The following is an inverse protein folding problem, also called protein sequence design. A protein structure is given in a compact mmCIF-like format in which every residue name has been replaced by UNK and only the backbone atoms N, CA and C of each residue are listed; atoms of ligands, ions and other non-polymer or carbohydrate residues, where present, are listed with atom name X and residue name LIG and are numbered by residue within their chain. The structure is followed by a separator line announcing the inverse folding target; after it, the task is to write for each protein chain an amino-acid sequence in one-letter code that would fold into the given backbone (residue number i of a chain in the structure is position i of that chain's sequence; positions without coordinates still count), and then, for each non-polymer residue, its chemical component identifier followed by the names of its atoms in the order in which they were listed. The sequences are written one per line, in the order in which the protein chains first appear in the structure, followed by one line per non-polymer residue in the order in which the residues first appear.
data_IF_129516811925
#
_entry.id   IF_129516811925
#
_cell.length_a   1.000
_cell.length_b   1.000
_cell.length_c   1.000
_cell.angle_alpha   90.00
_cell.angle_beta   90.00
_cell.angle_gamma   90.00
#
_symmetry.space_group_name_H-M   'P 1'
#
loop_
_entity.id
_entity.type
_entity.pdbx_description
1 polymer ?
#
# COMPACT_ATOMS: atom_id res chain seq x y z
N UNK A 1 5.68 -33.50 -18.17
CA UNK A 1 4.80 -33.77 -19.57
C UNK A 1 3.46 -33.73 -18.66
N UNK A 2 3.00 -32.19 -19.31
CA UNK A 2 1.50 -31.95 -18.71
C UNK A 2 0.37 -32.59 -19.20
N UNK A 3 -0.80 -33.47 -18.45
CA UNK A 3 -1.38 -33.87 -19.34
C UNK A 3 -2.89 -32.97 -19.42
N UNK A 4 -3.22 -32.28 -20.66
CA UNK A 4 -4.23 -32.03 -21.22
C UNK A 4 -5.19 -32.70 -20.66
N UNK A 5 -6.55 -32.41 -19.79
CA UNK A 5 -7.90 -33.17 -19.61
C UNK A 5 -8.81 -32.23 -19.86
N UNK A 6 -9.75 -32.49 -20.25
CA UNK A 6 -10.50 -31.40 -21.11
C UNK A 6 -11.65 -31.69 -20.09
N UNK A 7 -12.43 -30.82 -19.33
CA UNK A 7 -13.57 -31.11 -18.14
C UNK A 7 -14.76 -30.44 -19.41
N UNK A 8 -15.78 -31.79 -19.70
CA UNK A 8 -16.87 -31.22 -20.14
C UNK A 8 -18.10 -30.30 -19.24
N UNK A 9 -19.06 -29.36 -19.91
CA UNK A 9 -19.78 -28.96 -18.97
C UNK A 9 -19.06 -26.86 -18.78
N UNK A 10 -19.09 -26.09 -19.38
CA UNK A 10 -19.54 -24.57 -18.95
C UNK A 10 -20.50 -24.51 -19.99
N UNK A 11 -21.55 -23.84 -18.95
CA UNK A 11 -22.54 -23.33 -19.99
C UNK A 11 -21.94 -21.80 -19.65
N UNK A 12 -21.80 -21.36 -21.06
CA UNK A 12 -21.52 -20.24 -21.60
C UNK A 12 -22.51 -18.76 -21.17
N UNK A 13 -22.66 -17.86 -20.04
CA UNK A 13 -23.26 -16.88 -20.15
C UNK A 13 -22.66 -15.96 -20.53
N UNK A 14 -22.77 -15.16 -21.24
CA UNK A 14 -22.44 -13.81 -21.73
C UNK A 14 -21.08 -13.60 -21.95
N UNK A 15 -20.13 -13.95 -22.70
CA UNK A 15 -19.05 -13.34 -23.32
C UNK A 15 -17.80 -12.42 -22.94
N UNK A 16 -17.55 -12.79 -21.42
CA UNK A 16 -16.61 -12.44 -20.41
C UNK A 16 -15.88 -13.84 -20.15
N UNK A 17 -14.66 -14.28 -20.86
CA UNK A 17 -14.09 -14.81 -20.63
C UNK A 17 -13.46 -14.45 -19.47
N UNK A 18 -13.82 -14.63 -18.33
CA UNK A 18 -13.07 -14.76 -16.92
C UNK A 18 -12.04 -15.63 -17.28
N UNK A 19 -10.80 -15.68 -17.39
CA UNK A 19 -9.75 -16.47 -16.87
C UNK A 19 -9.55 -16.71 -15.42
N UNK A 20 -10.11 -17.67 -14.78
CA UNK A 20 -10.26 -17.93 -13.68
C UNK A 20 -9.07 -19.13 -13.62
N UNK A 21 -7.64 -18.50 -13.59
CA UNK A 21 -6.24 -19.07 -13.00
C UNK A 21 -7.10 -20.01 -11.54
N UNK A 22 -7.50 -20.94 -11.82
CA UNK A 22 -7.64 -22.05 -10.56
C UNK A 22 -5.88 -22.08 -9.87
N UNK A 23 -6.51 -21.01 -8.70
CA UNK A 23 -4.88 -21.23 -8.11
C UNK A 23 -4.60 -22.30 -7.11
N UNK A 24 -4.48 -23.16 -7.36
CA UNK A 24 -3.83 -24.44 -7.19
C UNK A 24 -2.67 -24.31 -7.15
N UNK A 25 -2.53 -23.35 -5.79
CA UNK A 25 -0.94 -22.98 -5.12
C UNK A 25 0.24 -22.00 -5.89
N UNK A 26 -0.49 -20.80 -5.78
CA UNK A 26 1.23 -20.30 -5.87
C UNK A 26 1.95 -20.66 -4.98
N UNK A 27 2.80 -21.26 -5.79
CA UNK A 27 4.51 -21.77 -5.29
C UNK A 27 4.88 -21.04 -3.86
N UNK A 28 4.85 -21.31 -2.83
CA UNK A 28 5.38 -20.48 -1.70
C UNK A 28 7.02 -19.98 -2.27
N UNK A 29 7.19 -20.66 -2.59
CA UNK A 29 9.00 -20.96 -3.19
C UNK A 29 8.80 -19.58 -4.66
N UNK A 30 8.27 -19.28 -5.14
CA UNK A 30 7.67 -18.18 -6.55
C UNK A 30 7.35 -16.91 -5.53
N UNK A 31 6.11 -17.15 -4.52
CA UNK A 31 6.35 -15.56 -4.00
C UNK A 31 7.22 -15.23 -3.23
N UNK A 32 8.37 -16.23 -2.50
CA UNK A 32 9.26 -15.78 -1.98
C UNK A 32 10.31 -15.14 -2.49
N UNK A 33 10.43 -15.44 -4.26
CA UNK A 33 11.27 -14.94 -4.87
C UNK A 33 10.99 -13.67 -5.47
N UNK A 34 9.35 -13.64 -5.85
CA UNK A 34 8.83 -12.22 -6.24
C UNK A 34 9.26 -10.83 -5.12
N UNK A 35 9.01 -11.40 -3.66
CA UNK A 35 8.93 -10.31 -3.03
C UNK A 35 10.72 -10.12 -1.92
N UNK A 36 11.60 -11.34 -2.85
CA UNK A 36 13.26 -10.61 -1.93
C UNK A 36 13.45 -11.76 -0.86
N UNK A 37 12.46 -12.36 -0.71
CA UNK A 37 13.13 -13.74 0.57
C UNK A 37 11.65 -14.21 1.30
N UNK A 38 11.93 -15.57 1.72
CA UNK A 38 11.21 -16.60 2.34
C UNK A 38 11.01 -15.67 3.68
N UNK A 39 11.87 -15.46 4.16
CA UNK A 39 12.03 -15.02 5.89
C UNK A 39 10.84 -13.49 6.06
N UNK A 40 11.04 -12.50 4.80
CA UNK A 40 10.00 -11.30 4.26
C UNK A 40 8.93 -11.75 4.35
N UNK A 41 8.98 -12.60 2.95
CA UNK A 41 7.23 -13.53 3.38
C UNK A 41 6.49 -14.00 4.30
N UNK A 42 7.05 -14.89 5.26
CA UNK A 42 6.75 -14.82 6.16
C UNK A 42 6.46 -14.08 7.24
N UNK A 43 7.44 -13.05 8.16
CA UNK A 43 7.05 -11.99 8.69
C UNK A 43 6.23 -11.40 8.07
N UNK A 44 5.70 -10.51 6.87
CA UNK A 44 4.25 -10.17 6.15
C UNK A 44 3.68 -10.77 6.84
N UNK A 45 3.05 -12.49 6.38
CA UNK A 45 2.27 -13.12 6.68
C UNK A 45 1.80 -13.04 8.10
N UNK A 46 2.75 -12.62 9.09
CA UNK A 46 2.69 -12.20 10.69
C UNK A 46 2.23 -11.36 10.76
N UNK A 47 2.20 -10.06 10.51
CA UNK A 47 2.02 -8.89 10.46
C UNK A 47 0.43 -8.90 10.59
N UNK A 48 0.22 -9.35 8.91
CA UNK A 48 -0.96 -9.80 8.72
C UNK A 48 -2.13 -10.10 8.95
N UNK A 49 -1.77 -11.22 10.05
CA UNK A 49 -2.57 -11.64 10.91
C UNK A 49 -3.26 -11.26 12.02
N UNK A 50 -2.09 -10.26 12.42
CA UNK A 50 -2.00 -9.97 14.07
C UNK A 50 -2.99 -7.98 13.68
N UNK A 51 -2.35 -7.32 12.47
CA UNK A 51 -3.47 -6.49 12.13
C UNK A 51 -4.87 -6.44 12.07
N UNK A 52 -5.22 -5.68 13.17
CA UNK A 52 -7.18 -5.56 12.68
C UNK A 52 -7.34 -4.64 11.61
N UNK A 53 -8.22 -5.18 10.94
CA UNK A 53 -8.68 -4.33 9.70
C UNK A 53 -9.87 -4.21 9.82
N UNK A 54 -10.23 -2.93 10.23
CA UNK A 54 -11.80 -1.78 9.47
C UNK A 54 -11.93 -2.64 8.39
N UNK A 55 -13.13 -3.01 8.07
CA UNK A 55 -13.96 -3.21 7.00
C UNK A 55 -14.43 -2.33 6.40
N UNK A 56 -14.06 -2.23 4.75
CA UNK A 56 -14.63 -1.19 3.75
C UNK A 56 -16.61 -0.95 3.74
N UNK A 57 -17.32 -0.12 4.10
CA UNK A 57 -18.21 0.23 4.10
C UNK A 57 -18.70 0.80 2.59
N UNK A 58 -19.88 0.53 2.62
CA UNK A 58 -20.50 0.98 1.26
C UNK A 58 -21.59 2.36 1.41
N UNK A 59 -21.63 3.18 0.29
CA UNK A 59 -22.90 4.28 0.55
C UNK A 59 -22.23 5.27 1.68
N UNK A 60 -21.63 5.23 2.28
CA UNK A 60 -20.92 6.23 3.19
C UNK A 60 -20.94 8.01 2.25
N UNK A 61 -20.90 8.95 2.86
CA UNK A 61 -21.01 10.38 2.31
C UNK A 61 -19.09 10.83 2.11
N UNK A 62 -18.60 11.83 1.68
CA UNK A 62 -17.34 12.02 1.42
C UNK A 62 -16.74 12.25 2.68
N UNK A 63 -17.66 12.89 3.96
CA UNK A 63 -16.70 13.07 5.12
C UNK A 63 -16.92 11.63 5.70
N UNK A 64 -17.77 10.84 5.98
CA UNK A 64 -17.80 9.48 6.00
C UNK A 64 -16.65 8.50 5.54
N UNK A 65 -16.59 8.70 4.42
CA UNK A 65 -15.40 8.01 3.78
C UNK A 65 -13.79 8.38 4.10
N UNK A 66 -13.98 10.11 4.39
CA UNK A 66 -12.67 10.59 4.99
C UNK A 66 -12.95 10.43 6.16
N UNK A 67 -13.84 10.43 7.62
CA UNK A 67 -13.53 9.93 8.66
C UNK A 67 -13.11 8.57 9.31
N UNK A 68 -13.61 7.61 8.13
CA UNK A 68 -13.38 6.08 8.03
C UNK A 68 -11.55 5.86 7.36
N UNK A 69 -11.15 6.43 6.83
CA UNK A 69 -10.16 6.63 6.12
C UNK A 69 -9.19 6.75 7.25
N UNK A 70 -9.49 7.90 8.17
CA UNK A 70 -8.36 8.73 9.31
C UNK A 70 -8.45 7.63 10.17
N UNK A 71 -9.45 6.85 10.49
CA UNK A 71 -9.34 5.45 11.78
C UNK A 71 -8.75 4.74 11.20
N UNK A 72 -9.23 3.59 10.04
CA UNK A 72 -7.60 3.10 9.50
C UNK A 72 -6.09 3.81 9.12
N UNK A 73 -6.02 4.97 8.61
CA UNK A 73 -4.26 5.56 8.90
C UNK A 73 -4.16 5.55 10.70
N UNK A 74 -4.95 5.46 11.45
CA UNK A 74 -4.56 5.44 12.98
C UNK A 74 -4.73 4.15 13.60
N UNK A 75 -5.29 3.10 13.12
CA UNK A 75 -4.97 1.95 13.34
C UNK A 75 -3.90 1.45 12.05
N UNK A 76 -3.35 1.66 11.48
CA UNK A 76 -1.97 1.35 11.13
C UNK A 76 -1.12 1.69 11.29
N UNK A 77 -0.94 3.39 11.40
CA UNK A 77 0.15 3.82 12.08
C UNK A 77 0.37 3.42 13.38
N UNK A 78 -0.20 3.41 14.47
CA UNK A 78 -0.62 2.54 15.72
C UNK A 78 0.91 1.33 16.19
N UNK A 79 -0.42 0.60 14.62
CA UNK A 79 0.17 -1.10 14.65
C UNK A 79 1.73 -0.71 14.27
N UNK A 80 2.17 -0.28 13.28
CA UNK A 80 3.88 -0.11 13.23
C UNK A 80 4.14 0.50 14.03
N UNK A 81 4.05 1.60 14.59
CA UNK A 81 4.80 1.72 16.06
C UNK A 81 5.08 0.88 17.25
N UNK A 82 4.33 0.31 17.62
CA UNK A 82 3.86 -0.88 18.84
C UNK A 82 5.04 -1.80 18.30
N UNK A 83 4.81 -2.14 17.37
CA UNK A 83 5.66 -3.52 16.23
C UNK A 83 6.85 -2.93 15.89
N UNK A 84 7.47 -1.91 16.36
CA UNK A 84 8.62 -0.92 15.80
C UNK A 84 9.05 -1.79 14.25
N UNK A 85 8.30 -1.67 13.28
CA UNK A 85 8.01 -2.28 11.99
C UNK A 85 9.39 -0.62 11.10
N UNK A 86 10.16 -0.85 11.28
CA UNK A 86 10.85 0.34 10.71
C UNK A 86 11.58 -0.03 8.94
N UNK A 87 11.04 -1.15 8.41
CA UNK A 87 11.01 -1.39 7.32
C UNK A 87 9.82 -1.08 6.54
N UNK A 88 10.65 -0.38 5.09
CA UNK A 88 9.16 0.38 4.30
C UNK A 88 8.89 -0.16 3.63
N UNK A 89 9.19 -0.99 3.19
CA UNK A 89 8.16 -2.37 2.34
C UNK A 89 7.50 -3.15 3.02
N UNK A 90 7.73 -3.73 4.02
CA UNK A 90 7.07 -4.13 5.42
C UNK A 90 5.94 -2.99 6.00
N UNK A 91 5.84 -1.72 5.66
CA UNK A 91 5.32 -1.11 6.07
C UNK A 91 4.06 -0.55 4.67
N UNK A 92 4.63 -0.70 3.57
CA UNK A 92 3.81 -0.57 2.30
C UNK A 92 2.97 -1.76 2.46
N UNK A 93 3.37 -2.89 2.46
CA UNK A 93 2.47 -3.89 2.86
C UNK A 93 1.67 -4.29 3.34
N UNK A 94 1.94 -4.04 4.68
CA UNK A 94 0.45 -3.32 5.10
C UNK A 94 -0.43 -2.59 5.01
N UNK A 95 0.26 -1.31 4.63
CA UNK A 95 -0.85 -0.31 3.50
C UNK A 95 -1.59 -0.57 2.52
N UNK A 96 -1.04 -1.09 1.65
CA UNK A 96 -1.70 -1.89 0.79
C UNK A 96 -3.11 -3.36 0.82
N UNK A 97 -2.32 -4.13 2.11
CA UNK A 97 -3.72 -5.18 2.87
C UNK A 97 -4.58 -4.49 3.42
N UNK A 98 -5.12 -3.24 3.31
CA UNK A 98 -5.65 -2.51 3.93
C UNK A 98 -7.22 -1.90 2.75
N UNK A 99 -6.09 -2.00 1.48
CA UNK A 99 -7.16 -2.28 0.24
C UNK A 99 -7.82 -0.51 0.14
N UNK A 100 -7.27 0.02 0.91
CA UNK A 100 -7.93 1.29 0.12
C UNK A 100 -6.74 2.52 0.26
N UNK A 101 -7.13 3.44 -0.24
CA UNK A 101 -5.96 4.85 -0.37
C UNK A 101 -6.30 5.77 0.74
N UNK A 102 -5.26 5.46 1.65
CA UNK A 102 -5.59 6.42 2.88
C UNK A 102 -4.66 7.93 2.88
N UNK A 103 -5.87 8.90 3.76
CA UNK A 103 -5.11 10.24 3.55
C UNK A 103 -3.79 10.63 3.85
N UNK A 104 -2.97 9.53 4.68
CA UNK A 104 -1.99 10.09 5.04
C UNK A 104 -0.64 9.27 3.93
N UNK A 105 -1.49 8.71 3.00
CA UNK A 105 -0.22 8.03 1.97
C UNK A 105 0.90 8.70 1.21
N UNK A 106 0.01 10.53 0.96
CA UNK A 106 1.10 11.55 0.07
C UNK A 106 1.89 11.42 1.63
N UNK A 107 2.11 11.82 2.82
CA UNK A 107 2.57 12.28 4.03
C UNK A 107 3.63 10.97 3.66
N UNK A 108 3.31 9.79 3.90
CA UNK A 108 4.55 8.87 3.92
C UNK A 108 5.33 8.46 2.61
N UNK A 109 4.37 8.55 1.50
CA UNK A 109 5.20 8.16 0.08
C UNK A 109 5.76 8.67 -0.64
N UNK A 110 5.63 10.08 -0.07
CA UNK A 110 5.87 11.50 -0.94
C UNK A 110 6.68 12.46 0.04
N UNK A 111 5.96 12.81 0.72
CA UNK A 111 6.55 13.93 2.20
C UNK A 111 7.36 13.48 2.52
N UNK A 112 7.81 12.59 2.96
CA UNK A 112 9.00 12.01 4.01
C UNK A 112 10.39 11.68 2.86
N UNK A 113 10.42 11.40 1.99
CA UNK A 113 11.50 10.90 0.98
C UNK A 113 11.67 12.68 0.49
N UNK A 114 10.48 13.51 0.35
CA UNK A 114 11.08 14.50 -0.17
C UNK A 114 11.81 15.78 0.89
N UNK A 115 11.39 15.29 2.16
CA UNK A 115 12.03 15.86 3.02
C UNK A 115 13.72 15.03 2.85
N UNK A 116 13.87 13.98 3.03
CA UNK A 116 15.44 13.60 2.65
C UNK A 116 16.13 14.09 1.23
N UNK A 117 15.59 14.07 0.04
CA UNK A 117 16.10 14.31 -0.83
C UNK A 117 16.42 16.45 -0.34
N UNK A 118 15.43 17.21 -0.20
CA UNK A 118 15.44 18.62 -0.85
C UNK A 118 16.10 19.16 0.59
N UNK A 119 16.09 18.69 1.81
CA UNK A 119 16.78 19.43 3.02
C UNK A 119 18.20 19.37 3.57
N UNK A 120 18.91 20.10 3.97
CA UNK A 120 20.35 20.33 4.72
C UNK A 120 20.14 19.30 5.80
N UNK A 121 21.13 19.00 6.42
CA UNK A 121 21.26 17.86 7.44
C UNK A 121 20.52 18.97 8.97
N UNK A 122 21.03 20.09 9.32
CA UNK A 122 20.53 20.90 9.88
C UNK A 122 18.76 21.00 9.99
N UNK A 123 18.13 20.97 8.90
CA UNK A 123 17.06 21.26 9.17
C UNK A 123 16.31 19.77 8.72
N UNK A 124 16.87 18.91 8.74
CA UNK A 124 16.43 17.37 8.69
C UNK A 124 16.30 16.94 10.08
N UNK A 125 17.32 17.43 10.97
CA UNK A 125 17.53 17.15 11.96
C UNK A 125 16.45 17.60 12.83
N UNK A 126 15.33 18.64 12.83
CA UNK A 126 14.17 19.54 13.01
C UNK A 126 13.12 19.17 12.98
N UNK A 127 12.87 18.51 11.44
CA UNK A 127 12.12 18.34 10.38
C UNK A 127 11.39 16.58 10.41
N UNK A 128 11.98 15.78 10.16
CA UNK A 128 12.28 14.67 10.31
C UNK A 128 11.76 13.92 11.71
N UNK A 129 11.85 14.05 12.70
CA UNK A 129 11.79 13.42 13.81
C UNK A 129 9.91 13.86 14.25
N UNK A 130 9.75 15.01 13.67
CA UNK A 130 8.15 15.91 14.08
C UNK A 130 7.72 15.13 12.47
N UNK A 131 8.23 14.70 11.32
CA UNK A 131 7.17 13.98 10.47
C UNK A 131 7.18 12.47 10.62
N UNK A 132 8.33 12.06 11.11
CA UNK A 132 8.05 10.13 11.47
C UNK A 132 6.75 9.94 12.57
N UNK A 133 7.25 10.88 13.61
CA UNK A 133 6.37 11.03 15.04
C UNK A 133 4.61 11.45 14.27
N UNK A 134 4.48 11.84 13.10
CA UNK A 134 3.10 12.53 12.92
C UNK A 134 2.53 13.51 13.55
N UNK A 135 3.57 14.37 14.25
CA UNK A 135 3.36 15.58 14.70
C UNK A 135 3.15 16.70 14.08
N UNK A 136 3.92 16.54 12.50
CA UNK A 136 3.52 17.49 11.51
C UNK A 136 2.87 16.74 10.25
N UNK A 137 1.73 16.85 9.88
CA UNK A 137 1.49 16.30 8.15
C UNK A 137 1.62 16.94 7.00
N UNK A 138 2.13 16.19 6.04
CA UNK A 138 3.08 17.02 5.04
C UNK A 138 2.46 16.41 3.77
N UNK A 139 2.19 16.85 2.46
CA UNK A 139 1.82 16.68 1.19
C UNK A 139 3.11 17.31 0.22
N UNK A 140 3.15 16.33 -0.56
CA UNK A 140 4.06 17.04 -1.71
C UNK A 140 3.27 17.70 -2.69
N UNK A 141 3.19 18.86 -3.17
CA UNK A 141 2.25 19.57 -3.92
C UNK A 141 2.93 20.20 -4.81
N UNK A 142 2.94 19.17 -6.20
CA UNK A 142 3.71 19.78 -7.71
C UNK A 142 2.52 20.32 -8.57
N UNK A 143 1.73 19.21 -8.77
CA UNK A 143 0.60 20.12 -9.76
C UNK A 143 -0.05 21.07 -9.12
N UNK A 144 -0.46 22.23 -10.26
CA UNK A 144 -0.65 23.56 -10.48
C UNK A 144 -1.74 23.40 -11.46
N UNK A 145 -2.72 24.59 -10.55
CA UNK A 145 -3.98 24.75 -11.69
C UNK A 145 -4.04 25.08 -12.97
N UNK A 146 -3.25 24.82 -14.33
CA UNK A 146 -2.63 25.50 -15.20
C UNK A 146 -1.58 24.60 -15.75
N UNK A 147 -0.66 23.66 -15.36
CA UNK A 147 0.94 22.90 -15.44
C UNK A 147 0.72 21.82 -15.49
N UNK A 148 0.39 21.07 -16.68
CA UNK A 148 1.07 20.09 -17.39
C UNK A 148 0.11 19.72 -18.95
N UNK A 149 1.35 20.36 -19.97
CA UNK A 149 1.92 19.48 -20.96
C UNK A 149 3.32 20.52 -21.25
N UNK A 150 4.58 20.42 -20.83
CA UNK A 150 5.75 20.86 -22.19
C UNK A 150 7.01 20.12 -21.43
N UNK A 151 6.83 19.35 -21.93
CA UNK A 151 8.31 18.23 -22.68
C UNK A 151 8.17 18.50 -23.90
N UNK A 152 8.68 19.78 -24.26
CA UNK A 152 10.05 19.87 -25.72
C UNK A 152 11.70 19.58 -25.22
N UNK A 153 11.81 18.41 -25.53
CA UNK A 153 13.45 18.10 -25.76
C UNK A 153 14.00 18.14 -26.59
N UNK A 154 14.86 19.00 -26.92
CA UNK A 154 15.91 18.69 -28.01
C UNK A 154 16.47 17.60 -28.27
#
# INVERSE_FOLDING_TARGET
MATISKVPNQHCQMGICFIILHSSKMDAGLTAVLRGSLERNSRRKRWLSMMQKIPREEGLDHAQEYALGLQKSFGLISFIRENRIDDVDEQEALSEALGDVLPIDMHRKMFIPALQLSMTADQLQTWMPLALSYRILGAYAQTELGGAPFLHMP
#
